data_IF_636798065963
#
_entry.id   IF_636798065963
#
_cell.length_a   1.000
_cell.length_b   1.000
_cell.length_c   1.000
_cell.angle_alpha   90.00
_cell.angle_beta   90.00
_cell.angle_gamma   90.00
#
_symmetry.space_group_name_H-M   'P 1'
#
loop_
_entity.id
_entity.type
_entity.pdbx_description
1 polymer ?
#
# COMPACT_ATOMS: atom_id res chain seq x y z
N UNK A 1 -1.64 7.25 8.33
CA UNK A 1 -2.64 8.53 8.02
C UNK A 1 -4.25 7.39 7.38
N UNK A 2 -4.67 6.73 8.05
CA UNK A 2 -5.84 5.87 7.56
C UNK A 2 -6.68 6.87 7.24
N UNK A 3 -8.29 6.37 6.54
CA UNK A 3 -9.49 6.76 6.47
C UNK A 3 -9.83 7.81 7.41
N UNK A 4 -10.45 6.51 8.55
CA UNK A 4 -11.35 7.14 9.24
C UNK A 4 -10.21 8.67 10.45
N UNK A 5 -8.91 8.31 10.87
CA UNK A 5 -8.44 9.54 11.17
C UNK A 5 -8.54 11.04 10.42
N UNK A 6 -8.17 10.79 9.18
CA UNK A 6 -7.95 11.81 8.38
C UNK A 6 -9.14 12.64 8.26
N UNK A 7 -10.29 11.76 7.56
CA UNK A 7 -11.71 12.14 6.96
C UNK A 7 -12.65 11.24 7.98
N UNK A 8 -12.76 11.39 9.21
CA UNK A 8 -13.87 10.43 10.11
C UNK A 8 -15.06 10.99 9.37
N UNK A 9 -15.69 12.04 8.98
CA UNK A 9 -16.96 12.62 8.46
C UNK A 9 -16.50 12.99 6.98
N UNK A 10 -17.34 12.76 6.37
CA UNK A 10 -17.53 13.79 4.42
C UNK A 10 -16.92 15.26 4.92
N UNK A 11 -15.54 15.52 4.34
CA UNK A 11 -15.44 16.83 4.42
C UNK A 11 -14.88 17.01 5.57
N UNK A 12 -14.90 16.34 6.86
CA UNK A 12 -14.67 16.89 8.22
C UNK A 12 -12.90 16.29 7.99
N UNK A 13 -12.25 16.93 7.80
CA UNK A 13 -10.65 16.73 7.61
C UNK A 13 -9.88 16.71 8.70
N UNK A 14 -9.13 15.90 9.32
CA UNK A 14 -7.93 15.84 10.72
C UNK A 14 -6.96 15.42 10.39
N UNK A 15 -5.89 16.43 10.18
CA UNK A 15 -4.35 16.18 9.70
C UNK A 15 -3.49 16.39 11.11
N UNK A 16 -4.11 17.09 12.45
CA UNK A 16 -3.28 17.04 12.99
C UNK A 16 -2.36 15.99 13.69
N UNK A 17 -2.38 15.33 14.09
CA UNK A 17 -1.30 14.04 13.79
C UNK A 17 -0.78 13.65 12.86
N UNK A 18 -0.46 13.83 11.38
CA UNK A 18 -0.08 13.55 10.22
C UNK A 18 0.49 14.88 10.13
N UNK A 19 0.23 15.57 10.12
CA UNK A 19 1.01 16.98 9.76
C UNK A 19 2.12 16.86 11.06
N UNK A 20 2.26 16.50 12.19
CA UNK A 20 3.18 16.17 12.71
C UNK A 20 4.15 15.32 12.61
N UNK A 21 3.66 14.18 12.44
CA UNK A 21 4.66 13.13 11.40
C UNK A 21 5.35 13.91 10.35
N UNK A 22 4.93 14.22 8.99
CA UNK A 22 5.39 14.66 7.78
C UNK A 22 6.11 15.57 8.63
N UNK A 23 5.97 16.69 9.05
CA UNK A 23 6.72 18.32 9.71
C UNK A 23 7.88 17.62 10.38
N UNK A 24 7.99 16.65 10.90
CA UNK A 24 9.24 16.03 12.02
C UNK A 24 9.55 15.29 10.69
N UNK A 25 9.53 14.67 9.73
CA UNK A 25 10.41 13.80 9.07
C UNK A 25 10.96 14.97 8.09
N UNK A 26 10.25 15.65 7.30
CA UNK A 26 10.71 16.45 6.65
C UNK A 26 11.69 17.80 7.49
N UNK A 27 11.89 17.66 8.59
CA UNK A 27 12.67 18.62 9.26
C UNK A 27 13.78 17.75 9.76
N UNK A 28 14.16 16.62 9.66
CA UNK A 28 14.87 15.59 10.50
C UNK A 28 15.23 15.29 8.66
N UNK A 29 15.40 15.41 7.76
CA UNK A 29 15.98 14.80 6.43
C UNK A 29 15.06 13.66 6.28
N UNK A 30 14.11 13.19 6.69
CA UNK A 30 13.46 11.72 6.26
C UNK A 30 12.52 11.43 5.04
N UNK A 31 12.66 10.67 4.08
CA UNK A 31 11.79 10.77 3.69
C UNK A 31 10.30 9.97 3.89
N UNK A 32 9.30 10.47 3.50
CA UNK A 32 7.76 9.83 4.02
C UNK A 32 7.15 8.80 2.85
N UNK A 33 6.63 7.57 3.14
CA UNK A 33 5.71 6.80 2.98
C UNK A 33 4.51 7.08 3.33
N UNK A 34 3.34 7.59 2.58
CA UNK A 34 2.05 7.80 3.00
C UNK A 34 1.11 6.80 2.64
N UNK A 35 0.42 6.15 3.91
CA UNK A 35 0.13 4.89 4.59
C UNK A 35 -1.18 4.93 4.97
N UNK A 36 -2.25 4.84 4.37
CA UNK A 36 -2.67 4.62 2.90
C UNK A 36 -3.81 5.16 2.26
N UNK A 37 -4.36 5.71 1.45
CA UNK A 37 -5.43 6.33 0.81
C UNK A 37 -6.77 5.49 0.72
N UNK A 38 -7.05 4.46 0.43
CA UNK A 38 -8.16 3.43 0.28
C UNK A 38 -7.28 2.18 0.31
N UNK A 39 -7.98 1.83 1.54
CA UNK A 39 -8.22 0.51 2.41
C UNK A 39 -9.56 0.38 2.88
N UNK A 40 -10.04 -1.23 3.12
CA UNK A 40 -11.39 -1.72 3.41
C UNK A 40 -11.32 -1.55 4.80
N UNK A 41 -10.43 -1.51 5.61
CA UNK A 41 -10.13 -1.55 6.89
C UNK A 41 -10.20 0.14 7.74
N UNK A 42 -10.79 0.47 8.89
CA UNK A 42 -10.42 1.41 9.60
C UNK A 42 -10.78 2.45 8.59
N UNK A 43 -11.94 2.34 7.93
CA UNK A 43 -12.83 3.37 7.12
C UNK A 43 -14.13 3.76 7.87
N UNK A 44 -14.14 5.07 7.69
CA UNK A 44 -15.52 5.82 8.03
C UNK A 44 -16.92 5.17 7.28
N UNK A 45 -17.58 4.82 8.78
CA UNK A 45 -19.19 4.59 8.43
C UNK A 45 -20.21 5.32 7.43
N UNK A 46 -19.85 6.46 7.15
CA UNK A 46 -20.33 6.72 5.67
C UNK A 46 -19.93 6.60 4.39
N UNK A 47 -18.63 6.01 4.52
CA UNK A 47 -17.92 5.69 3.31
C UNK A 47 -18.26 4.16 2.95
N UNK A 48 -18.49 3.45 3.75
CA UNK A 48 -19.19 1.88 4.25
C UNK A 48 -20.94 1.90 3.32
N UNK A 49 -21.29 3.13 4.11
CA UNK A 49 -23.27 2.85 3.79
C UNK A 49 -23.20 3.47 1.99
N UNK A 50 -21.97 4.23 1.35
CA UNK A 50 -22.52 4.94 0.21
C UNK A 50 -22.68 3.03 -0.71
N UNK A 51 -24.03 3.24 -1.88
CA UNK A 51 -24.01 2.73 -2.77
C UNK A 51 -24.34 3.19 -4.12
N UNK A 52 -24.10 4.39 -4.35
CA UNK A 52 -24.38 4.96 -5.70
C UNK A 52 -22.48 5.21 -6.27
N UNK A 53 -22.59 4.64 -7.35
CA UNK A 53 -21.33 4.26 -7.68
C UNK A 53 -20.51 6.11 -8.30
N UNK A 54 -21.64 7.43 -8.41
CA UNK A 54 -21.06 8.62 -9.01
C UNK A 54 -20.98 8.81 -7.32
N UNK A 55 -21.21 9.21 -6.20
CA UNK A 55 -21.28 9.49 -5.15
C UNK A 55 -19.81 8.83 -4.69
N UNK A 56 -19.81 7.62 -4.60
CA UNK A 56 -18.18 6.83 -3.96
C UNK A 56 -17.16 7.70 -4.67
N UNK A 57 -17.25 7.74 -6.21
CA UNK A 57 -16.06 8.15 -7.16
C UNK A 57 -15.90 9.75 -6.33
N UNK A 58 -16.91 10.36 -6.55
CA UNK A 58 -16.56 11.42 -5.78
C UNK A 58 -16.01 11.98 -4.33
N UNK A 59 -16.50 10.67 -3.81
CA UNK A 59 -15.92 10.92 -1.88
C UNK A 59 -14.25 10.17 -2.32
N UNK A 60 -13.97 8.87 -3.09
CA UNK A 60 -12.45 8.74 -3.42
C UNK A 60 -11.28 10.22 -4.01
N UNK A 61 -12.25 10.65 -5.21
CA UNK A 61 -11.50 11.69 -5.71
C UNK A 61 -11.26 12.65 -4.62
N UNK A 62 -12.70 13.57 -3.83
CA UNK A 62 -12.25 14.64 -2.88
C UNK A 62 -11.19 14.14 -1.49
N UNK A 63 -11.20 12.74 -1.27
CA UNK A 63 -10.30 12.30 0.32
C UNK A 63 -8.99 12.70 -1.20
N UNK A 64 -8.58 11.71 -1.85
CA UNK A 64 -7.44 11.17 -2.25
C UNK A 64 -6.33 12.93 -2.69
N UNK A 65 -7.44 13.73 -3.44
CA UNK A 65 -6.73 14.92 -3.91
C UNK A 65 -6.77 15.79 -2.15
N UNK A 66 -7.24 15.83 -1.57
CA UNK A 66 -7.11 16.22 -0.43
C UNK A 66 -6.44 16.38 0.91
N UNK A 67 -5.89 15.03 0.46
CA UNK A 67 -4.63 13.90 1.33
C UNK A 67 -3.70 14.11 0.78
N UNK A 68 -3.51 13.64 -0.31
CA UNK A 68 -1.69 14.25 -1.51
C UNK A 68 -1.37 15.20 -1.78
N UNK A 69 -2.83 16.57 -2.23
CA UNK A 69 -2.56 17.64 -2.07
C UNK A 69 -1.72 18.10 -1.19
N UNK A 70 -2.46 17.95 0.18
CA UNK A 70 -1.65 18.58 1.14
C UNK A 70 -0.55 18.35 1.47
N UNK A 71 0.23 17.21 1.28
CA UNK A 71 1.50 16.44 1.33
C UNK A 71 2.37 16.49 0.24
N UNK A 72 2.07 17.01 -0.71
CA UNK A 72 2.53 17.01 -2.62
C UNK A 72 3.98 17.78 -1.99
N UNK A 73 4.89 17.05 -2.46
CA UNK A 73 6.21 17.13 -2.97
C UNK A 73 6.90 16.79 -1.09
N UNK A 74 5.97 16.49 -0.30
CA UNK A 74 6.58 16.14 1.17
C UNK A 74 6.65 14.21 1.47
N UNK A 75 6.02 13.81 0.46
CA UNK A 75 6.09 12.29 0.67
C UNK A 75 6.50 11.59 -1.11
N UNK A 76 7.41 10.70 -0.35
CA UNK A 76 8.08 9.98 -1.61
C UNK A 76 7.17 8.88 -2.08
N UNK A 77 6.16 8.58 -1.66
CA UNK A 77 5.72 7.24 -2.04
C UNK A 77 4.54 7.15 -1.54
N UNK A 78 2.93 7.04 -2.22
CA UNK A 78 2.13 6.59 -1.53
C UNK A 78 1.47 5.00 -1.55
N UNK A 79 1.22 4.53 -1.06
CA UNK A 79 -0.16 3.40 -0.84
C UNK A 79 -1.21 3.98 -1.04
N UNK A 80 -1.22 3.57 -2.77
CA UNK A 80 -3.15 4.10 -2.58
C UNK A 80 -3.74 3.75 -2.71
N UNK A 81 -4.03 2.49 -2.95
CA UNK A 81 -4.63 1.14 -2.51
C UNK A 81 -3.72 0.03 -2.00
N UNK A 82 -4.77 -0.06 -0.83
CA UNK A 82 -4.35 -1.35 0.74
C UNK A 82 -5.14 -2.35 0.58
N UNK A 83 -4.15 -3.97 0.76
CA UNK A 83 -4.86 -5.33 0.82
C UNK A 83 -6.28 -5.63 0.02
N UNK A 84 -6.01 -5.24 -1.47
CA UNK A 84 -7.10 -5.14 -2.65
C UNK A 84 -7.40 -6.97 -2.57
N UNK A 85 -6.55 -7.91 -2.60
CA UNK A 85 -6.35 -9.41 -2.56
C UNK A 85 -7.10 -10.27 -1.87
N UNK A 86 -7.72 -11.11 -1.58
CA UNK A 86 -7.53 -12.38 -1.13
C UNK A 86 -6.48 -13.35 -1.17
N UNK A 87 -6.20 -14.47 -0.84
CA UNK A 87 -5.26 -15.40 -0.34
C UNK A 87 -5.50 -16.56 -2.08
N UNK A 88 -6.79 -16.55 -2.54
CA UNK A 88 -7.10 -16.69 -3.92
C UNK A 88 -6.62 -15.76 -5.45
N UNK A 89 -6.00 -15.02 -4.73
CA UNK A 89 -6.33 -13.84 -5.72
C UNK A 89 -7.03 -12.98 -6.62
N UNK A 90 -8.26 -13.17 -5.96
CA UNK A 90 -9.56 -12.04 -6.13
C UNK A 90 -9.81 -10.95 -5.39
N UNK A 91 -10.27 -10.58 -5.71
CA UNK A 91 -10.26 -8.90 -5.57
C UNK A 91 -11.22 -8.96 -4.06
N UNK A 92 -10.96 -8.57 -3.04
CA UNK A 92 -11.64 -8.75 -1.70
C UNK A 92 -12.89 -7.98 -2.03
N UNK A 93 -14.04 -9.03 -1.24
CA UNK A 93 -15.36 -8.20 -1.21
C UNK A 93 -15.41 -6.68 -0.07
N UNK A 94 -15.44 -5.65 -0.51
CA UNK A 94 -15.52 -4.35 0.14
C UNK A 94 -16.56 -3.72 -0.51
N UNK A 95 -16.78 -2.10 0.25
CA UNK A 95 -17.99 -1.40 -0.42
C UNK A 95 -16.98 -0.83 -1.80
N UNK A 96 -16.46 -0.50 -1.81
CA UNK A 96 -15.05 -0.35 -3.74
C UNK A 96 -15.47 -1.18 -4.05
N UNK A 97 -15.46 -2.52 -4.33
CA UNK A 97 -15.60 -3.22 -5.08
C UNK A 97 -16.81 -3.78 -5.23
N UNK A 98 -17.69 -3.69 -4.52
CA UNK A 98 -19.65 -3.91 -4.44
C UNK A 98 -20.14 -2.73 -5.51
N UNK A 99 -19.43 -1.41 -5.20
CA UNK A 99 -20.36 -0.42 -5.67
C UNK A 99 -19.28 0.13 -7.32
N UNK A 100 -18.00 0.14 -7.53
CA UNK A 100 -17.32 0.28 -8.54
C UNK A 100 -16.38 -1.47 -9.18
N UNK A 101 -16.81 -2.43 -8.58
CA UNK A 101 -15.80 -3.38 -8.94
C UNK A 101 -14.14 -2.96 -8.91
N UNK A 102 -13.65 -3.27 -10.36
CA UNK A 102 -12.47 -2.98 -10.14
C UNK A 102 -11.78 -1.33 -10.06
N UNK A 103 -12.75 -0.85 -10.86
CA UNK A 103 -12.78 0.74 -11.35
C UNK A 103 -12.04 1.37 -10.17
N UNK A 104 -12.36 1.37 -9.20
CA UNK A 104 -12.08 2.23 -7.85
C UNK A 104 -10.12 2.18 -7.80
N UNK A 105 -9.85 0.87 -8.70
CA UNK A 105 -7.86 1.34 -8.75
C UNK A 105 -7.72 2.54 -9.39
N UNK A 106 -8.00 2.26 -10.76
CA UNK A 106 -8.20 3.80 -11.92
C UNK A 106 -8.73 4.84 -11.15
N UNK A 107 -9.84 5.54 -10.60
CA UNK A 107 -9.48 6.06 -9.96
C UNK A 107 -9.16 6.94 -8.73
N UNK A 108 -8.50 5.82 -8.23
CA UNK A 108 -7.27 6.33 -7.29
C UNK A 108 -6.27 6.73 -7.33
N UNK A 109 -5.71 5.64 -8.58
CA UNK A 109 -4.28 6.37 -8.71
C UNK A 109 -4.19 7.70 -9.92
N UNK A 110 -5.33 7.53 -10.84
CA UNK A 110 -5.50 8.78 -11.53
C UNK A 110 -5.63 10.06 -10.97
N UNK A 111 -6.61 10.06 -9.75
CA UNK A 111 -7.13 11.16 -8.64
C UNK A 111 -5.71 11.38 -7.70
N UNK A 112 -4.79 10.44 -7.91
CA UNK A 112 -3.51 10.77 -6.24
C UNK A 112 -2.44 11.54 -7.48
N UNK A 113 -1.95 10.87 -8.58
CA UNK A 113 -0.95 11.29 -9.90
C UNK A 113 -1.53 12.39 -9.94
N UNK A 114 -2.58 12.87 -10.49
CA UNK A 114 -2.93 14.45 -10.83
C UNK A 114 -2.80 15.15 -9.45
N UNK A 115 -3.46 15.25 -8.44
CA UNK A 115 -2.78 15.57 -6.85
C UNK A 115 -1.37 16.10 -6.78
N UNK A 116 -0.91 15.20 -6.98
CA UNK A 116 1.47 14.74 -7.20
C UNK A 116 1.91 14.17 -8.21
N UNK A 117 1.91 14.36 -9.25
CA UNK A 117 2.75 13.98 -10.05
C UNK A 117 4.31 13.26 -9.58
N UNK A 118 4.73 13.97 -9.01
CA UNK A 118 6.08 13.52 -8.73
C UNK A 118 6.15 12.26 -7.65
N UNK A 119 5.02 12.31 -6.99
CA UNK A 119 5.10 10.82 -5.78
C UNK A 119 4.86 9.73 -6.67
N UNK A 120 5.92 8.41 -5.91
CA UNK A 120 6.05 7.35 -6.49
C UNK A 120 4.32 6.29 -5.98
N UNK A 121 3.64 6.20 -7.04
CA UNK A 121 2.20 5.29 -6.36
C UNK A 121 2.29 3.60 -6.34
N UNK A 122 1.86 3.34 -5.08
CA UNK A 122 2.16 2.01 -4.83
C UNK A 122 0.39 1.56 -4.41
N UNK A 123 0.67 0.39 -4.95
CA UNK A 123 -0.47 -1.18 -4.73
C UNK A 123 0.47 -1.83 -3.56
N UNK A 124 -0.12 -1.76 -2.27
CA UNK A 124 0.51 -2.58 -1.25
C UNK A 124 -0.34 -3.41 -0.64
N UNK A 125 0.28 -4.73 -0.16
CA UNK A 125 -0.47 -6.08 0.41
C UNK A 125 0.33 -7.01 0.89
N UNK A 126 0.06 -7.39 1.89
CA UNK A 126 0.54 -8.74 2.56
C UNK A 126 0.52 -10.25 1.78
N UNK A 127 1.60 -11.03 2.36
CA UNK A 127 1.50 -12.77 1.71
C UNK A 127 1.80 -13.05 0.25
N UNK A 128 2.78 -11.83 -0.11
CA UNK A 128 3.58 -11.46 -1.47
C UNK A 128 4.49 -12.27 -1.87
N UNK A 129 4.99 -12.60 -0.80
CA UNK A 129 6.50 -13.32 -0.40
C UNK A 129 6.68 -14.34 -1.40
N UNK A 130 5.53 -15.74 -1.73
CA UNK A 130 5.33 -16.74 -2.26
C UNK A 130 5.73 -16.38 -3.84
N UNK A 131 6.52 -16.85 -4.93
CA UNK A 131 6.42 -16.05 -6.38
C UNK A 131 5.33 -17.45 -7.09
N UNK A 132 4.58 -17.95 -6.02
CA UNK A 132 3.84 -19.59 -6.72
C UNK A 132 2.14 -19.19 -5.83
N UNK A 133 2.33 -18.62 -4.87
CA UNK A 133 1.04 -18.31 -4.40
C UNK A 133 -0.30 -17.26 -5.49
N UNK A 134 -1.52 -17.60 -5.30
CA UNK A 134 -2.22 -17.84 -6.05
C UNK A 134 -2.72 -15.88 -5.80
N UNK A 135 -2.36 -15.18 -4.34
CA UNK A 135 -2.28 -13.88 -4.38
C UNK A 135 -1.39 -13.34 -5.20
N UNK A 136 -0.04 -13.77 -5.20
CA UNK A 136 0.92 -13.01 -5.86
C UNK A 136 0.70 -13.48 -7.72
N UNK A 137 0.37 -14.63 -7.72
CA UNK A 137 0.60 -14.71 -9.10
C UNK A 137 -0.69 -14.03 -10.26
N UNK A 138 -2.12 -14.29 -9.20
CA UNK A 138 -3.25 -14.46 -9.87
C UNK A 138 -3.67 -13.06 -9.76
N UNK A 139 -3.68 -12.39 -8.23
CA UNK A 139 -3.88 -11.41 -7.88
C UNK A 139 -3.36 -10.34 -8.58
N UNK A 140 -1.88 -9.83 -7.35
CA UNK A 140 -1.05 -9.00 -7.29
C UNK A 140 -0.54 -8.91 -9.01
N UNK A 141 0.23 -9.98 -9.50
CA UNK A 141 0.71 -10.00 -10.81
C UNK A 141 -0.13 -9.49 -12.24
N UNK A 142 -0.96 -10.42 -12.50
CA UNK A 142 -2.30 -10.37 -13.02
C UNK A 142 -3.03 -9.22 -13.16
N UNK A 143 -2.99 -8.52 -12.48
CA UNK A 143 -3.87 -7.71 -12.13
C UNK A 143 -2.98 -6.19 -12.31
N UNK A 144 -1.80 -6.30 -11.94
CA UNK A 144 -0.76 -4.96 -12.05
C UNK A 144 -0.86 -4.82 -13.22
N UNK A 145 -0.15 -5.91 -14.20
CA UNK A 145 0.08 -6.33 -15.27
C UNK A 145 -1.49 -5.85 -16.61
N UNK A 146 -2.64 -5.93 -16.24
CA UNK A 146 -3.97 -5.77 -16.61
C UNK A 146 -4.19 -3.88 -16.63
N UNK A 147 -3.70 -3.56 -15.14
CA UNK A 147 -3.82 -2.41 -15.19
C UNK A 147 -2.89 -1.38 -15.79
N UNK A 148 -1.61 -1.31 -15.98
CA UNK A 148 -0.79 -1.05 -16.38
C UNK A 148 -0.98 -0.32 -17.70
N UNK A 149 -1.72 -2.27 -18.51
CA UNK A 149 -1.74 -2.24 -20.01
C UNK A 149 -2.99 -1.31 -20.13
N UNK A 150 -3.69 -0.90 -19.20
CA UNK A 150 -4.80 0.19 -19.46
C UNK A 150 -4.96 1.22 -19.14
N UNK A 151 -3.53 1.93 -18.73
CA UNK A 151 -2.85 3.42 -18.50
C UNK A 151 -2.92 3.89 -17.46
N UNK A 152 -3.09 2.77 -16.39
CA UNK A 152 -3.28 3.01 -14.97
C UNK A 152 -2.13 3.57 -14.29
N UNK A 153 -1.88 4.66 -13.53
CA UNK A 153 -0.21 5.19 -13.25
C UNK A 153 -0.06 4.68 -12.11
N UNK A 154 0.65 3.08 -12.12
CA UNK A 154 1.39 2.07 -10.96
C UNK A 154 2.66 2.22 -11.15
N UNK A 155 3.25 3.03 -10.40
CA UNK A 155 4.78 3.01 -10.22
C UNK A 155 5.45 2.09 -9.43
N UNK A 156 4.63 1.18 -8.35
CA UNK A 156 5.68 0.34 -7.81
C UNK A 156 4.31 -0.62 -6.82
N UNK A 157 4.94 -2.10 -6.23
CA UNK A 157 4.46 -2.89 -5.51
C UNK A 157 5.27 -2.90 -4.32
N UNK A 158 4.31 -2.80 -3.09
CA UNK A 158 4.62 -2.68 -1.90
C UNK A 158 4.07 -4.56 -1.26
N UNK A 159 5.28 -5.00 -0.67
CA UNK A 159 5.10 -6.32 0.00
C UNK A 159 5.60 -5.98 1.25
N UNK A 160 4.04 -6.46 2.07
CA UNK A 160 4.48 -5.91 3.71
C UNK A 160 5.28 -6.49 4.25
N UNK A 161 5.38 -7.96 4.36
CA UNK A 161 6.61 -9.01 5.30
C UNK A 161 6.10 -8.56 6.24
N UNK A 162 4.88 -9.26 6.51
CA UNK A 162 5.22 -9.94 8.00
C UNK A 162 5.11 -11.28 7.97
N UNK A 163 5.99 -11.51 8.43
CA UNK A 163 6.78 -13.24 8.94
C UNK A 163 7.16 -13.75 9.62
N UNK A 164 6.50 -15.10 9.66
CA UNK A 164 6.97 -16.24 10.89
C UNK A 164 5.61 -16.61 11.31
N UNK A 165 5.53 -17.57 12.38
CA UNK A 165 4.71 -17.84 12.96
C UNK A 165 3.92 -18.68 11.93
N UNK A 166 2.36 -18.02 11.80
CA UNK A 166 1.57 -18.36 10.68
C UNK A 166 1.73 -17.69 9.54
N UNK A 167 2.52 -16.93 9.53
CA UNK A 167 2.58 -16.38 8.37
C UNK A 167 3.81 -16.49 7.47
N UNK A 168 4.38 -16.14 5.95
CA UNK A 168 5.06 -16.75 5.37
C UNK A 168 6.54 -16.81 5.85
N UNK A 169 6.86 -17.58 5.48
CA UNK A 169 8.51 -17.29 6.02
C UNK A 169 9.47 -16.24 4.78
N UNK A 170 10.60 -15.97 5.97
CA UNK A 170 11.49 -15.12 5.25
C UNK A 170 12.13 -15.41 3.90
N UNK A 171 12.29 -17.11 3.75
CA UNK A 171 12.98 -17.54 2.57
C UNK A 171 12.00 -17.72 1.55
N UNK A 172 10.89 -17.12 1.27
CA UNK A 172 10.00 -16.92 0.33
C UNK A 172 10.61 -15.40 -0.34
N UNK A 173 10.90 -14.35 0.50
CA UNK A 173 11.02 -13.12 -0.12
C UNK A 173 11.27 -13.18 -1.07
N UNK A 174 12.72 -13.56 -1.62
CA UNK A 174 13.25 -13.30 -2.70
C UNK A 174 12.51 -13.99 -3.75
N UNK A 175 11.33 -14.64 -3.80
CA UNK A 175 10.81 -15.80 -5.03
C UNK A 175 9.85 -14.65 -5.59
N UNK A 176 8.95 -13.79 -4.29
CA UNK A 176 8.12 -13.03 -4.69
C UNK A 176 8.50 -11.91 -4.96
N UNK A 177 9.55 -11.30 -4.75
CA UNK A 177 10.10 -10.24 -5.00
C UNK A 177 10.48 -9.87 -7.05
N UNK A 178 11.30 -11.39 -7.45
CA UNK A 178 11.58 -11.84 -8.39
C UNK A 178 10.19 -12.26 -9.75
N UNK A 179 9.36 -12.62 -9.11
CA UNK A 179 7.54 -12.35 -9.97
C UNK A 179 7.52 -11.36 -9.79
N UNK A 180 7.00 -10.38 -8.77
CA UNK A 180 6.55 -8.89 -9.12
C UNK A 180 7.21 -8.05 -9.90
N UNK A 181 8.68 -8.09 -9.71
CA UNK A 181 9.98 -7.51 -10.49
C UNK A 181 9.57 -7.59 -12.47
N UNK A 182 9.00 -8.84 -12.61
CA UNK A 182 8.74 -9.08 -13.68
C UNK A 182 7.25 -8.43 -13.96
N UNK A 183 6.65 -7.44 -13.93
CA UNK A 183 5.37 -6.39 -13.90
C UNK A 183 5.99 -5.73 -14.72
N UNK A 184 5.18 -4.67 -15.44
CA UNK A 184 5.72 -3.60 -15.60
C UNK A 184 5.84 -2.31 -14.91
N UNK A 185 6.17 -2.49 -13.46
CA UNK A 185 6.16 -1.54 -12.38
C UNK A 185 7.83 -1.06 -12.62
N UNK A 186 8.25 -0.07 -11.76
CA UNK A 186 9.40 0.63 -11.80
C UNK A 186 10.23 0.03 -10.54
N UNK A 187 9.13 -0.13 -9.70
CA UNK A 187 10.01 0.01 -7.81
C UNK A 187 9.03 -1.11 -7.59
N UNK A 188 9.90 -1.89 -6.54
CA UNK A 188 9.25 -2.57 -5.49
C UNK A 188 9.80 -2.21 -4.24
N UNK A 189 9.05 -2.02 -3.19
CA UNK A 189 9.44 -2.20 -1.86
C UNK A 189 8.95 -3.40 -0.77
N UNK A 190 10.33 -3.26 0.05
CA UNK A 190 9.14 -4.16 1.65
C UNK A 190 8.76 -2.85 2.44
N UNK A 191 7.48 -2.83 2.70
CA UNK A 191 7.04 -2.06 3.29
C UNK A 191 6.42 -1.87 5.13
N UNK A 192 6.52 -3.04 5.79
CA UNK A 192 5.75 -3.05 6.57
C UNK A 192 6.47 -4.36 7.53
N UNK A 193 8.31 -4.60 7.50
CA UNK A 193 8.41 -5.74 7.81
C UNK A 193 8.53 -5.97 9.30
N UNK A 194 8.13 -7.02 9.41
CA UNK A 194 8.43 -7.54 11.02
C UNK A 194 8.69 -9.00 11.14
N UNK A 195 9.68 -9.76 11.98
CA UNK A 195 9.39 -11.08 11.53
C UNK A 195 9.57 -11.87 13.18
N UNK A 196 8.04 -12.79 13.34
CA UNK A 196 7.75 -13.30 14.64
C UNK A 196 9.26 -13.66 15.43
N UNK A 197 9.21 -13.32 16.75
CA UNK A 197 10.52 -13.81 17.64
C UNK A 197 11.91 -13.34 16.82
N UNK A 198 11.92 -12.18 15.75
CA UNK A 198 13.03 -11.41 15.36
C UNK A 198 14.65 -12.66 15.37
N UNK A 199 14.38 -13.16 14.71
CA UNK A 199 15.74 -14.53 14.40
C UNK A 199 16.80 -13.72 13.22
N UNK A 200 17.92 -13.53 13.58
CA UNK A 200 19.10 -12.46 12.75
C UNK A 200 19.37 -13.00 11.34
N UNK A 201 19.14 -14.19 10.95
CA UNK A 201 19.05 -14.60 9.65
C UNK A 201 18.19 -14.39 9.19
N UNK A 202 16.76 -14.31 9.44
CA UNK A 202 15.52 -13.96 8.49
C UNK A 202 15.91 -12.13 8.19
N UNK A 203 16.44 -11.82 9.13
CA UNK A 203 16.41 -10.68 8.75
C UNK A 203 17.15 -10.21 7.81
N UNK A 204 18.47 -10.85 7.78
CA UNK A 204 19.56 -11.04 6.75
C UNK A 204 18.86 -11.65 5.17
N UNK A 205 18.14 -12.59 5.40
CA UNK A 205 17.89 -13.10 4.02
C UNK A 205 16.60 -12.18 3.61
N UNK A 206 15.66 -11.25 4.01
CA UNK A 206 14.86 -10.51 3.55
C UNK A 206 15.54 -9.19 2.89
N UNK A 207 16.79 -8.76 3.88
CA UNK A 207 17.92 -7.78 3.48
C UNK A 207 18.27 -8.38 2.02
N UNK A 208 18.75 -9.64 1.87
CA UNK A 208 19.51 -9.46 0.88
C UNK A 208 18.66 -10.49 -0.37
N UNK A 209 17.38 -11.03 0.15
CA UNK A 209 16.44 -10.74 -1.06
C UNK A 209 16.23 -9.49 -1.69
N UNK A 210 15.90 -8.20 -1.48
CA UNK A 210 15.58 -7.15 -1.59
C UNK A 210 17.01 -6.54 -2.70
N UNK A 211 18.20 -6.58 -2.10
CA UNK A 211 19.82 -6.29 -2.69
C UNK A 211 19.86 -6.98 -3.40
N UNK A 212 19.03 -8.08 -4.07
CA UNK A 212 18.97 -9.33 -5.17
C UNK A 212 18.42 -8.48 -6.46
N UNK A 213 17.60 -7.83 -6.29
CA UNK A 213 16.51 -7.70 -6.84
C UNK A 213 16.37 -6.32 -7.25
N UNK A 214 16.94 -5.42 -8.34
CA UNK A 214 17.12 -4.34 -8.99
C UNK A 214 15.89 -3.14 -8.79
N UNK A 215 14.84 -3.60 -8.45
CA UNK A 215 13.63 -3.12 -8.72
C UNK A 215 13.33 -2.91 -7.00
N UNK A 216 13.92 -3.23 -5.97
CA UNK A 216 13.90 -3.33 -5.13
C UNK A 216 14.47 -2.00 -4.42
N UNK A 217 13.59 -0.77 -3.96
CA UNK A 217 14.57 0.36 -3.55
C UNK A 217 13.94 0.25 -1.92
N UNK A 218 13.71 -0.39 -1.54
CA UNK A 218 14.20 0.01 -0.06
C UNK A 218 12.73 -1.24 0.86
N UNK A 219 13.48 -1.09 2.09
CA UNK A 219 12.52 -1.77 3.61
C UNK A 219 12.48 -1.02 4.52
N UNK A 220 10.94 -0.99 4.80
CA UNK A 220 10.77 -0.48 6.65
C UNK A 220 10.27 -1.01 7.28
N UNK A 221 10.70 -1.42 8.17
CA UNK A 221 10.06 -1.95 9.25
C UNK A 221 9.49 -2.03 10.05
N UNK A 222 7.90 -2.44 10.63
CA UNK A 222 6.91 -1.61 11.58
C UNK A 222 6.91 -1.64 12.66
N UNK A 223 7.79 -0.49 13.03
CA UNK A 223 7.77 -0.28 14.59
C UNK A 223 9.63 -0.44 14.65
N UNK A 224 9.82 0.23 15.98
CA UNK A 224 11.23 0.81 16.39
C UNK A 224 11.36 -0.21 17.58
N UNK A 225 10.37 -0.91 18.29
CA UNK A 225 10.86 -1.36 19.65
C UNK A 225 9.42 -2.53 19.72
N UNK A 226 9.50 -3.65 20.14
CA UNK A 226 8.72 -4.61 20.44
C UNK A 226 7.71 -4.43 21.94
N UNK A 227 7.97 -3.39 22.39
CA UNK A 227 7.24 -2.78 23.82
C UNK A 227 5.90 -2.21 23.07
N UNK A 228 5.74 -1.67 21.81
CA UNK A 228 4.67 -0.86 21.13
C UNK A 228 4.75 -1.35 19.48
N UNK A 229 5.27 -2.48 19.67
CA UNK A 229 5.08 -3.07 18.25
C UNK A 229 3.67 -4.24 18.09
N UNK A 230 2.18 -3.88 17.27
CA UNK A 230 1.18 -4.17 17.49
C UNK A 230 1.75 -5.62 16.69
N UNK A 231 1.26 -6.57 17.25
CA UNK A 231 1.42 -7.92 16.21
C UNK A 231 0.16 -8.19 14.99
N UNK A 232 0.59 -7.89 14.04
CA UNK A 232 0.13 -8.69 12.82
C UNK A 232 -0.54 -9.76 12.75
#
# INVERSE_FOLDING_TARGET
MKWDAIEPTRGGFSFTGADALVDFAVQNGQSVRGHTLVWYQQLPDYVKAITDAAELTSVLETHISSVVGRYKGKVRAWDVVNEVFNEDGSLRDCVFTQVLGEDFVRIAFEAARKADPDAKLYINDFHLESGTSAKTTTGMFEHVNKWLAAGIPIDGIGLQGHLGGSNPSASGMQAGLEKLATTGVSELAITELDIVNAPADEYVTVTNACLAVEKCVGITVWGVSDAVSVPS
#
